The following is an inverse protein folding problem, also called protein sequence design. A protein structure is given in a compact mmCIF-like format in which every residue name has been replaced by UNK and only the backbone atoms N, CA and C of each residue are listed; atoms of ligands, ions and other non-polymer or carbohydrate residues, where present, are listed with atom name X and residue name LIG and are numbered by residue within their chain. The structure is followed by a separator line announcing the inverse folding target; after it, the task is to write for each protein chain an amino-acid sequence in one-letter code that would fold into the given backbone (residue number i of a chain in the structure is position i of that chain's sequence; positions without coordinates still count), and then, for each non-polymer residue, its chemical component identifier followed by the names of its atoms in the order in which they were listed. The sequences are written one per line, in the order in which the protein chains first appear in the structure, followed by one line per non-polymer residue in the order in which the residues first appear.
data_IF_240994159366
#
_entry.id   IF_240994159366
#
_cell.length_a   1.000
_cell.length_b   1.000
_cell.length_c   1.000
_cell.angle_alpha   90.00
_cell.angle_beta   90.00
_cell.angle_gamma   90.00
#
_symmetry.space_group_name_H-M   'P 1'
#
loop_
_entity.id
_entity.type
_entity.pdbx_description
1 polymer ?
#
# COMPACT_ATOMS: atom_id res chain seq x y z
N UNK A 1 -16.55 2.04 18.63
CA UNK A 1 -16.94 0.73 17.88
C UNK A 1 -15.75 1.06 17.06
N UNK A 2 -14.95 0.21 16.79
CA UNK A 2 -13.61 -0.17 16.13
C UNK A 2 -13.28 0.23 14.33
N UNK A 3 -12.47 0.99 13.94
CA UNK A 3 -12.34 0.58 12.67
C UNK A 3 -10.89 0.19 11.93
N UNK A 4 -11.03 -0.93 11.01
CA UNK A 4 -10.05 -1.25 10.97
C UNK A 4 -9.51 -0.12 9.24
N UNK A 5 -8.61 0.16 9.33
CA UNK A 5 -8.06 0.70 8.02
C UNK A 5 -6.75 -0.41 7.66
N UNK A 6 -6.64 -0.38 6.50
CA UNK A 6 -6.18 -1.08 5.71
C UNK A 6 -5.35 -0.60 4.25
N UNK A 7 -4.34 -0.76 4.24
CA UNK A 7 -3.41 0.09 3.01
C UNK A 7 -3.08 -0.80 2.20
N UNK A 8 -3.91 -0.40 0.83
CA UNK A 8 -4.21 -1.54 -0.35
C UNK A 8 -3.44 -0.77 -1.67
N UNK A 9 -2.71 -2.06 -1.96
CA UNK A 9 -1.53 -1.77 -3.00
C UNK A 9 -2.33 -1.56 -4.01
N UNK A 10 -1.92 -0.05 -4.90
CA UNK A 10 -2.69 0.35 -6.05
C UNK A 10 -2.81 -0.90 -7.37
N UNK A 11 -2.00 -2.07 -7.38
CA UNK A 11 -1.93 -3.18 -8.27
C UNK A 11 -3.20 -3.80 -8.00
N UNK A 12 -3.84 -3.83 -6.78
CA UNK A 12 -4.72 -4.83 -6.78
C UNK A 12 -5.93 -5.03 -7.51
N UNK A 13 -6.32 -4.43 -8.39
CA UNK A 13 -7.26 -4.62 -9.80
C UNK A 13 -6.63 -5.21 -10.59
N UNK A 14 -5.03 -5.20 -10.90
CA UNK A 14 -4.51 -5.89 -11.84
C UNK A 14 -3.16 -6.51 -11.65
N UNK A 15 -3.44 -7.21 -10.77
CA UNK A 15 -2.37 -8.00 -10.22
C UNK A 15 -1.53 -8.85 -11.28
N UNK A 16 -0.54 -8.21 -11.15
CA UNK A 16 0.54 -8.85 -12.32
C UNK A 16 1.14 -9.91 -11.79
N UNK A 17 0.85 -9.89 -10.47
CA UNK A 17 1.60 -10.99 -9.55
C UNK A 17 0.08 -11.55 -8.81
N UNK A 18 0.26 -13.01 -8.15
CA UNK A 18 -0.58 -13.56 -7.33
C UNK A 18 0.07 -13.51 -6.04
N UNK A 19 1.13 -12.72 -5.76
CA UNK A 19 1.68 -12.47 -4.68
C UNK A 19 1.15 -10.96 -4.11
N UNK A 20 0.42 -9.95 -4.55
CA UNK A 20 0.53 -8.89 -4.05
C UNK A 20 -0.33 -9.16 -2.69
N UNK A 21 0.35 -8.31 -1.80
CA UNK A 21 -0.19 -8.30 -0.28
C UNK A 21 -1.63 -8.10 0.26
N UNK A 22 -1.98 -6.75 -1.26
CA UNK A 22 -3.86 -6.90 -0.49
C UNK A 22 -4.54 -8.13 -0.92
N UNK A 23 -3.71 -8.94 -1.68
CA UNK A 23 -4.83 -10.16 -2.05
C UNK A 23 -4.52 -11.26 -0.94
N UNK A 24 -3.51 -11.15 -0.22
CA UNK A 24 -2.90 -12.15 0.54
C UNK A 24 -2.94 -11.98 2.09
N UNK A 25 -3.72 -11.00 2.26
CA UNK A 25 -3.85 -10.43 4.00
C UNK A 25 -2.80 -9.77 4.45
N UNK A 26 -2.24 -9.34 3.74
CA UNK A 26 -0.30 -9.03 4.01
C UNK A 26 -0.35 -7.61 3.85
N UNK A 27 -1.81 -6.53 4.04
CA UNK A 27 -1.56 -5.68 3.82
C UNK A 27 -0.89 -4.52 5.13
N UNK A 28 -0.66 -3.95 4.86
CA UNK A 28 -0.59 -3.04 6.21
C UNK A 28 -1.66 -2.71 7.08
N UNK A 29 -1.89 -3.09 8.19
CA UNK A 29 -2.99 -2.84 8.83
C UNK A 29 -3.07 -2.07 10.18
N UNK A 30 -4.23 -1.19 10.40
CA UNK A 30 -4.44 -0.73 11.53
C UNK A 30 -5.22 -0.56 12.24
N UNK A 31 -5.77 -0.21 13.62
CA UNK A 31 -7.30 -0.28 14.47
C UNK A 31 -7.43 1.09 14.94
N UNK A 32 -8.33 2.13 14.74
CA UNK A 32 -8.41 3.07 14.99
C UNK A 32 -9.89 3.16 15.91
N UNK A 33 -10.13 3.66 16.81
CA UNK A 33 -11.72 4.10 17.39
C UNK A 33 -12.53 5.00 16.69
N UNK A 34 -13.43 4.82 16.45
CA UNK A 34 -14.78 5.76 15.75
C UNK A 34 -14.65 6.97 15.68
N UNK A 35 -13.70 7.60 16.49
CA UNK A 35 -13.45 8.55 16.13
C UNK A 35 -12.52 9.75 15.05
N UNK A 36 -12.61 10.21 14.40
CA UNK A 36 -12.03 11.21 13.16
C UNK A 36 -11.05 11.37 13.44
N UNK A 37 -10.57 11.67 14.76
CA UNK A 37 -9.26 12.28 15.36
C UNK A 37 -8.44 11.11 15.10
N UNK A 38 -8.42 9.70 15.81
CA UNK A 38 -8.52 8.59 15.77
C UNK A 38 -8.13 7.94 14.53
N UNK A 39 -9.07 7.98 13.59
CA UNK A 39 -9.02 7.68 12.45
C UNK A 39 -7.50 8.47 11.61
N UNK A 40 -7.72 9.62 11.56
CA UNK A 40 -6.89 10.54 10.93
C UNK A 40 -4.90 10.32 11.74
N UNK A 41 -5.12 9.72 12.76
CA UNK A 41 -3.93 9.61 13.59
C UNK A 41 -3.37 8.12 12.90
N UNK A 42 -4.14 7.06 13.00
CA UNK A 42 -3.79 6.12 12.57
C UNK A 42 -3.56 5.64 11.40
N UNK A 43 -4.12 6.75 10.10
CA UNK A 43 -3.64 6.49 8.88
C UNK A 43 -2.57 7.42 8.58
N UNK A 44 -2.46 8.14 9.50
CA UNK A 44 -1.10 8.93 8.86
C UNK A 44 0.02 7.94 9.54
N UNK A 45 -0.02 6.96 10.76
CA UNK A 45 0.69 6.36 11.26
C UNK A 45 1.36 5.21 10.27
N UNK A 46 -0.12 4.38 9.16
CA UNK A 46 0.39 3.57 8.56
C UNK A 46 0.94 4.10 7.09
N UNK A 47 1.35 5.58 7.01
CA UNK A 47 1.51 5.52 5.70
C UNK A 47 3.31 6.25 6.16
N UNK A 48 3.24 6.54 7.95
CA UNK A 48 4.52 6.57 8.06
C UNK A 48 5.36 5.00 8.18
N UNK A 49 4.82 4.29 8.48
CA UNK A 49 5.07 3.14 8.40
C UNK A 49 5.72 1.87 7.06
N UNK A 50 4.35 2.35 6.19
CA UNK A 50 4.61 2.14 5.13
C UNK A 50 5.48 1.72 4.08
N UNK A 51 6.52 2.78 3.80
CA UNK A 51 8.18 2.78 3.43
C UNK A 51 9.01 1.50 4.53
N UNK A 52 8.72 1.80 5.78
CA UNK A 52 9.80 0.95 6.14
C UNK A 52 9.50 -0.64 6.16
N UNK A 53 8.39 -0.86 5.79
CA UNK A 53 7.60 -2.00 5.00
C UNK A 53 7.95 -2.53 3.68
N UNK A 54 8.76 -1.55 3.10
CA UNK A 54 9.16 -1.70 1.83
C UNK A 54 8.12 -1.18 0.71
N UNK A 55 6.66 -0.93 1.36
CA UNK A 55 5.71 -0.12 0.20
C UNK A 55 6.34 0.90 -0.29
N UNK A 56 6.10 1.13 -1.41
CA UNK A 56 6.55 2.44 -2.18
C UNK A 56 5.59 3.28 -2.83
N UNK A 57 5.19 4.70 -3.09
CA UNK A 57 4.76 5.32 -3.65
C UNK A 57 5.28 5.35 -4.80
N UNK A 58 4.05 5.31 -5.72
CA UNK A 58 4.30 5.04 -7.04
C UNK A 58 2.96 5.51 -8.35
N UNK A 59 3.65 5.73 -9.33
CA UNK A 59 2.68 6.25 -10.28
C UNK A 59 2.19 5.38 -11.79
N UNK A 60 1.63 5.05 -11.73
CA UNK A 60 1.31 3.57 -12.81
C UNK A 60 1.52 4.68 -14.12
N UNK A 61 1.80 3.62 -15.04
CA UNK A 61 1.39 4.45 -16.40
C UNK A 61 0.49 4.94 -17.32
N UNK A 62 -1.27 3.94 -16.03
CA UNK A 62 -2.24 4.21 -16.25
C UNK A 62 -2.75 5.34 -15.66
N UNK A 63 -1.95 5.93 -14.99
CA UNK A 63 -2.22 7.54 -14.24
C UNK A 63 -2.52 7.54 -12.62
N UNK A 64 -3.24 6.74 -13.00
CA UNK A 64 -3.40 5.97 -11.44
C UNK A 64 -1.82 6.43 -9.95
N UNK A 65 -2.01 6.92 -8.64
CA UNK A 65 -1.14 7.23 -8.04
C UNK A 65 -1.41 6.47 -6.57
N UNK A 66 -0.59 5.96 -5.75
CA UNK A 66 -0.73 5.24 -4.66
C UNK A 66 0.53 4.01 -4.41
N UNK A 67 0.38 3.50 -2.88
CA UNK A 67 1.01 2.64 -2.84
C UNK A 67 1.28 1.38 -3.51
N UNK A 68 2.55 0.97 -3.46
CA UNK A 68 2.97 -0.48 -4.54
C UNK A 68 3.02 -1.48 -3.30
N UNK A 69 2.68 -2.38 -2.92
CA UNK A 69 3.61 -3.72 -2.31
C UNK A 69 4.73 -3.74 -2.37
N UNK A 70 5.46 -4.18 -1.37
CA UNK A 70 6.52 -4.60 -1.63
C UNK A 70 7.44 -5.57 -3.14
N UNK A 71 6.22 -6.79 -3.21
CA UNK A 71 5.94 -7.65 -4.35
C UNK A 71 6.11 -6.93 -5.82
N UNK A 72 5.18 -5.84 -5.71
CA UNK A 72 4.33 -5.04 -6.53
C UNK A 72 5.90 -4.06 -7.13
N UNK A 73 6.89 -3.65 -6.38
CA UNK A 73 7.77 -2.63 -6.28
C UNK A 73 8.92 -3.53 -7.60
N UNK A 74 8.99 -4.37 -6.72
CA UNK A 74 9.93 -5.15 -7.58
C UNK A 74 9.73 -5.93 -9.06
N UNK A 75 8.34 -5.90 -9.32
CA UNK A 75 7.96 -6.12 -10.47
C UNK A 75 7.66 -5.18 -11.36
N UNK A 76 7.49 -3.56 -10.38
CA UNK A 76 7.33 -2.17 -11.39
C UNK A 76 8.83 -1.81 -11.96
N UNK A 77 9.53 -2.19 -10.69
CA UNK A 77 11.13 -1.90 -11.49
C UNK A 77 11.31 -2.78 -12.39
N UNK A 78 11.52 -4.17 -12.50
CA UNK A 78 11.83 -5.57 -13.40
C UNK A 78 11.19 -4.51 -14.73
N UNK A 79 9.70 -4.38 -14.99
CA UNK A 79 8.90 -3.90 -15.91
C UNK A 79 9.65 -2.66 -16.96
N UNK A 80 9.71 -1.51 -15.84
CA UNK A 80 9.93 -0.16 -16.15
C UNK A 80 11.37 0.15 -15.76
N UNK A 81 12.55 -0.56 -15.52
CA UNK A 81 13.82 -0.35 -15.30
C UNK A 81 13.99 0.85 -14.54
N UNK A 82 12.98 1.63 -13.92
CA UNK A 82 12.94 2.71 -13.17
C UNK A 82 12.71 1.90 -11.76
N UNK A 83 14.07 2.56 -10.50
CA UNK A 83 13.87 2.25 -9.10
C UNK A 83 13.14 3.34 -8.56
N UNK A 84 12.30 2.54 -7.53
CA UNK A 84 10.93 3.83 -6.82
C UNK A 84 11.95 3.34 -5.09
N UNK A 85 12.70 4.71 -5.14
CA UNK A 85 13.87 5.02 -4.13
C UNK A 85 12.58 5.54 -2.92
#
# INVERSE_FOLDING_TARGET
MSIRLELQCINLNDPSTDDCYSMNEKGLGAVADDSQADVARQYKLLQEQAPEQGWRWAKLAQGSKGWLCPCCVELYEAQTGHALN
#
